data_IF_961347993257
#
_entry.id   IF_961347993257
#
_cell.length_a   1.000
_cell.length_b   1.000
_cell.length_c   1.000
_cell.angle_alpha   90.00
_cell.angle_beta   90.00
_cell.angle_gamma   90.00
#
_symmetry.space_group_name_H-M   'P 1'
#
loop_
_entity.id
_entity.type
_entity.pdbx_description
1 polymer ?
#
# COMPACT_ATOMS: atom_id res chain seq x y z
N UNK A 1 9.71 67.47 44.54
CA UNK A 1 9.79 67.89 43.28
C UNK A 1 10.17 66.91 42.71
N UNK A 2 9.34 65.86 41.62
CA UNK A 2 10.01 64.53 41.37
C UNK A 2 10.85 65.31 39.96
N UNK A 3 12.08 65.04 39.81
CA UNK A 3 12.85 64.82 38.62
C UNK A 3 12.10 64.21 37.31
N UNK A 4 11.63 64.20 36.42
CA UNK A 4 11.46 63.41 35.18
C UNK A 4 12.44 63.25 34.69
N UNK A 5 13.18 62.04 34.41
CA UNK A 5 14.23 61.54 33.57
C UNK A 5 13.28 61.10 32.48
N UNK A 6 13.63 61.81 31.31
CA UNK A 6 13.10 61.42 30.10
C UNK A 6 14.13 60.38 29.63
N UNK A 7 13.95 59.45 28.35
CA UNK A 7 14.94 58.44 28.29
C UNK A 7 14.42 59.39 26.57
N UNK A 8 15.84 59.72 26.22
CA UNK A 8 16.43 60.28 24.69
C UNK A 8 16.83 58.47 24.09
N UNK A 9 15.95 57.70 23.65
CA UNK A 9 16.73 56.38 22.68
C UNK A 9 16.75 57.66 21.19
N UNK A 10 18.11 56.86 20.94
CA UNK A 10 18.56 57.18 19.61
C UNK A 10 17.77 57.05 18.31
N UNK A 11 17.13 57.84 17.29
CA UNK A 11 16.70 57.36 16.21
C UNK A 11 16.63 55.90 15.58
N UNK A 12 18.31 55.60 15.66
CA UNK A 12 18.99 54.64 14.74
C UNK A 12 18.71 53.52 16.11
N UNK A 13 18.39 53.41 17.58
CA UNK A 13 17.91 52.25 18.26
C UNK A 13 16.47 51.33 18.03
N UNK A 14 15.74 53.05 17.73
CA UNK A 14 14.32 52.82 17.59
C UNK A 14 13.99 51.84 16.17
N UNK A 15 14.90 52.27 15.13
CA UNK A 15 14.55 52.02 14.11
C UNK A 15 15.44 50.59 14.22
N UNK A 16 16.21 50.09 14.35
CA UNK A 16 17.13 49.09 14.69
C UNK A 16 16.16 47.86 15.79
N UNK A 17 15.48 48.30 16.73
CA UNK A 17 14.62 47.56 17.30
C UNK A 17 12.67 47.15 16.53
N UNK A 18 12.25 48.30 16.07
CA UNK A 18 11.32 47.95 14.89
C UNK A 18 11.37 46.75 13.69
N UNK A 19 12.84 46.94 12.82
CA UNK A 19 13.27 45.66 12.50
C UNK A 19 13.70 44.66 12.48
N UNK A 20 13.89 44.48 14.15
CA UNK A 20 14.13 43.43 14.70
C UNK A 20 12.67 42.67 14.99
N UNK A 21 11.94 43.38 15.52
CA UNK A 21 10.53 43.42 16.17
C UNK A 21 9.64 42.75 14.72
N UNK A 22 9.83 43.43 13.76
CA UNK A 22 9.35 42.72 12.00
C UNK A 22 10.02 41.94 11.84
N UNK A 23 11.54 41.54 11.65
CA UNK A 23 12.01 40.23 11.42
C UNK A 23 11.71 38.96 12.22
N UNK A 24 11.51 39.01 13.40
CA UNK A 24 10.56 38.22 14.48
C UNK A 24 9.35 37.88 14.30
N UNK A 25 8.89 38.38 14.16
CA UNK A 25 7.40 38.24 13.02
C UNK A 25 7.34 37.93 11.93
N UNK A 26 7.81 38.29 11.30
CA UNK A 26 8.03 37.87 9.85
C UNK A 26 8.45 36.16 10.13
N UNK A 27 9.38 36.25 10.70
CA UNK A 27 9.81 34.63 10.92
C UNK A 27 8.51 33.52 12.09
N UNK A 28 8.00 34.24 12.99
CA UNK A 28 7.14 33.26 13.27
C UNK A 28 5.73 33.51 12.50
N UNK A 29 5.84 33.99 11.89
CA UNK A 29 4.70 33.66 10.57
C UNK A 29 4.89 32.60 9.62
N UNK A 30 5.88 32.87 9.05
CA UNK A 30 6.88 31.69 8.03
C UNK A 30 6.79 30.67 8.84
N UNK A 31 7.04 30.29 9.89
CA UNK A 31 7.46 29.08 10.88
C UNK A 31 5.75 28.86 11.16
N UNK A 32 4.85 29.25 11.32
CA UNK A 32 3.02 29.06 11.82
C UNK A 32 2.65 29.02 10.68
N UNK A 33 2.92 29.44 9.14
CA UNK A 33 2.12 28.84 8.14
C UNK A 33 2.29 27.24 7.93
N UNK A 34 1.38 26.79 7.93
CA UNK A 34 1.23 24.79 7.51
C UNK A 34 1.87 24.87 5.90
N UNK A 35 3.32 24.81 5.95
CA UNK A 35 4.44 24.66 5.15
C UNK A 35 3.71 24.36 3.77
N UNK A 36 3.57 24.93 2.78
CA UNK A 36 2.95 24.98 1.39
C UNK A 36 3.35 23.49 0.97
N UNK A 37 4.16 22.12 1.51
CA UNK A 37 4.27 21.21 1.20
C UNK A 37 2.68 20.09 1.78
N UNK A 38 1.83 21.12 2.78
CA UNK A 38 1.42 19.95 3.69
C UNK A 38 0.04 19.52 2.49
N UNK A 39 -0.46 20.26 1.82
CA UNK A 39 -1.33 19.79 0.61
C UNK A 39 -0.92 18.97 -0.08
N UNK A 40 0.12 18.70 -0.51
CA UNK A 40 1.15 17.89 -1.15
C UNK A 40 1.22 16.49 -0.61
N UNK A 41 1.31 16.63 0.89
CA UNK A 41 1.57 15.35 1.91
C UNK A 41 0.44 14.88 1.81
N UNK A 42 -1.02 15.57 2.22
CA UNK A 42 -2.59 14.93 2.44
C UNK A 42 -2.56 14.14 1.12
N UNK A 43 -2.31 14.92 -0.21
CA UNK A 43 -2.76 14.12 -0.97
C UNK A 43 -1.88 12.73 -1.66
N UNK A 44 -0.67 12.89 -1.14
CA UNK A 44 0.03 11.83 -1.07
C UNK A 44 -0.39 10.62 -0.08
N UNK A 45 -0.88 10.92 0.97
CA UNK A 45 -1.78 10.13 1.61
C UNK A 45 -2.59 9.71 1.67
N UNK A 46 -3.84 10.15 0.55
CA UNK A 46 -4.83 9.93 0.26
C UNK A 46 -4.65 8.87 -0.61
N UNK A 47 -3.69 9.39 -1.57
CA UNK A 47 -3.38 8.41 -2.71
C UNK A 47 -3.19 7.30 -2.36
N UNK A 48 -1.96 7.15 -1.19
CA UNK A 48 -1.51 5.78 -0.70
C UNK A 48 -2.97 5.11 -0.20
N UNK A 49 -3.85 5.57 0.66
CA UNK A 49 -4.91 4.81 1.01
C UNK A 49 -5.88 4.66 0.54
N UNK A 50 -6.17 4.85 -1.02
CA UNK A 50 -7.36 4.90 -1.11
C UNK A 50 -6.83 3.89 -2.94
N UNK A 51 -5.22 4.13 -3.41
CA UNK A 51 -4.60 3.20 -3.71
C UNK A 51 -4.44 1.36 -3.41
N UNK A 52 -4.34 1.69 -1.91
CA UNK A 52 -4.31 0.36 -1.47
C UNK A 52 -5.89 -0.48 -1.06
N UNK A 53 -6.06 0.61 -0.67
CA UNK A 53 -8.06 0.15 -0.71
C UNK A 53 -8.37 -0.73 -1.74
N UNK A 54 -8.08 -0.09 -2.80
CA UNK A 54 -8.81 -0.08 -4.11
C UNK A 54 -7.98 -1.34 -4.78
N UNK A 55 -6.55 -1.97 -4.29
CA UNK A 55 -6.35 -3.18 -4.71
C UNK A 55 -6.61 -4.24 -3.84
N UNK A 56 -7.06 -3.74 -2.40
CA UNK A 56 -7.52 -4.69 -1.49
C UNK A 56 -8.90 -4.92 -1.79
N UNK A 57 -9.75 -3.66 -2.10
CA UNK A 57 -11.13 -4.54 -2.51
C UNK A 57 -11.33 -4.63 -3.97
N UNK A 58 -11.05 -4.74 -4.90
CA UNK A 58 -11.11 -4.95 -6.31
C UNK A 58 -10.43 -6.18 -6.83
N UNK A 59 -11.51 -6.65 -6.87
CA UNK A 59 -11.49 -8.44 -7.41
C UNK A 59 -11.11 -8.32 -9.25
N UNK A 60 -10.18 -9.32 -9.57
CA UNK A 60 -10.00 -9.49 -10.84
C UNK A 60 -11.28 -10.29 -11.62
N UNK A 61 -11.84 -9.54 -12.50
CA UNK A 61 -13.00 -10.28 -13.25
C UNK A 61 -12.72 -11.46 -13.98
N UNK A 62 -13.15 -12.10 -14.04
CA UNK A 62 -13.29 -13.48 -15.59
C UNK A 62 -12.52 -12.97 -16.91
N UNK A 63 -13.16 -12.01 -16.99
CA UNK A 63 -12.66 -11.03 -18.46
C UNK A 63 -11.10 -10.25 -18.59
N UNK A 64 -10.61 -10.78 -17.26
CA UNK A 64 -9.52 -9.76 -16.68
C UNK A 64 -8.25 -11.18 -16.10
N UNK A 65 -8.87 -11.86 -15.99
CA UNK A 65 -7.80 -12.87 -15.37
C UNK A 65 -7.00 -12.82 -16.87
N UNK A 66 -5.13 -12.42 -16.87
CA UNK A 66 -4.25 -12.85 -17.73
C UNK A 66 -4.31 -14.08 -17.95
N UNK A 67 -4.37 -14.47 -19.75
CA UNK A 67 -4.17 -15.97 -19.99
C UNK A 67 -2.41 -15.94 -19.95
N UNK A 68 -1.58 -14.94 -18.90
CA UNK A 68 -0.75 -15.61 -19.33
C UNK A 68 -0.16 -15.97 -17.74
N UNK A 69 -1.28 -16.52 -16.47
CA UNK A 69 -1.55 -16.78 -15.23
C UNK A 69 -0.83 -16.18 -14.48
N UNK A 70 -0.60 -14.63 -14.42
CA UNK A 70 -0.02 -14.09 -13.14
C UNK A 70 -1.11 -13.78 -12.24
N UNK A 71 -2.51 -13.80 -12.36
CA UNK A 71 -3.56 -13.66 -11.61
C UNK A 71 -4.53 -14.64 -11.75
N UNK A 72 -5.33 -15.22 -10.93
CA UNK A 72 -6.50 -16.24 -11.10
C UNK A 72 -7.80 -14.70 -10.66
N UNK A 73 -8.93 -15.11 -11.81
CA UNK A 73 -10.19 -15.02 -11.43
C UNK A 73 -11.08 -14.59 -9.99
N UNK A 74 -11.59 -13.42 -9.16
CA UNK A 74 -11.76 -13.19 -8.36
C UNK A 74 -10.68 -13.26 -7.19
N UNK A 75 -9.80 -13.63 -7.30
CA UNK A 75 -8.36 -12.53 -6.38
C UNK A 75 -8.55 -11.11 -6.46
N UNK A 76 -9.05 -10.80 -5.52
CA UNK A 76 -8.29 -8.78 -5.61
C UNK A 76 -6.20 -8.62 -5.89
N UNK A 77 -6.26 -7.19 -6.46
CA UNK A 77 -5.54 -6.88 -7.55
C UNK A 77 -4.08 -7.02 -6.14
N UNK A 78 -4.60 -6.71 -5.02
CA UNK A 78 -3.56 -6.77 -3.80
C UNK A 78 -3.41 -8.45 -3.37
N UNK A 79 -3.94 -9.20 -3.71
CA UNK A 79 -3.70 -10.61 -3.74
C UNK A 79 -2.83 -11.22 -4.63
N UNK A 80 -3.21 -10.71 -5.79
CA UNK A 80 -2.05 -11.11 -6.88
C UNK A 80 -0.84 -10.67 -6.58
N UNK A 81 -0.70 -9.17 -6.26
CA UNK A 81 0.65 -8.61 -6.42
C UNK A 81 1.25 -9.15 -5.06
N UNK A 82 1.16 -9.90 -3.91
CA UNK A 82 1.44 -10.54 -2.88
C UNK A 82 1.85 -11.94 -3.30
N UNK A 83 1.12 -12.68 -4.24
CA UNK A 83 1.28 -13.79 -4.05
C UNK A 83 1.87 -14.11 -5.33
N UNK A 84 2.27 -12.97 -6.12
CA UNK A 84 3.39 -13.09 -6.95
C UNK A 84 4.83 -12.79 -6.78
N UNK A 85 4.50 -12.71 -5.55
CA UNK A 85 6.22 -12.09 -4.86
C UNK A 85 7.13 -13.61 -4.45
N UNK A 86 7.53 -14.06 -5.11
CA UNK A 86 8.34 -15.48 -5.10
C UNK A 86 10.02 -14.66 -4.79
N UNK A 87 10.48 -15.16 -3.78
CA UNK A 87 11.79 -14.52 -3.43
C UNK A 87 13.18 -14.62 -3.89
N UNK A 88 12.81 -15.73 -4.85
CA UNK A 88 14.27 -16.36 -5.81
C UNK A 88 13.98 -15.90 -7.52
N UNK A 89 12.81 -15.38 -8.04
CA UNK A 89 12.36 -14.78 -9.38
C UNK A 89 12.59 -13.17 -9.30
N UNK A 90 12.93 -12.74 -8.92
CA UNK A 90 13.26 -11.24 -8.91
C UNK A 90 13.16 -10.55 -10.39
N UNK A 91 13.05 -11.07 -11.41
CA UNK A 91 12.86 -10.32 -13.05
C UNK A 91 11.41 -9.90 -13.41
N UNK A 92 10.69 -11.09 -13.04
CA UNK A 92 8.88 -10.87 -13.36
C UNK A 92 7.92 -10.45 -12.47
N UNK A 93 8.56 -10.05 -11.57
CA UNK A 93 7.39 -10.04 -10.52
C UNK A 93 6.76 -8.60 -10.12
N UNK A 94 7.29 -7.25 -11.28
CA UNK A 94 7.18 -6.63 -11.12
C UNK A 94 6.23 -5.72 -11.79
N UNK A 95 5.61 -6.51 -12.74
CA UNK A 95 4.82 -6.49 -14.12
C UNK A 95 3.23 -6.50 -13.43
N UNK A 96 2.85 -6.90 -12.39
CA UNK A 96 1.75 -6.83 -11.91
C UNK A 96 1.12 -5.42 -10.59
N UNK A 97 2.22 -5.12 -10.27
CA UNK A 97 2.42 -4.00 -9.27
C UNK A 97 2.65 -2.52 -10.41
N UNK A 98 3.36 -2.77 -11.52
CA UNK A 98 2.82 -2.10 -12.85
C UNK A 98 1.96 -1.45 -12.95
N UNK A 99 1.17 -2.62 -13.27
CA UNK A 99 -0.23 -2.75 -14.30
C UNK A 99 -1.06 -2.12 -13.61
N UNK A 100 -1.31 -2.58 -12.56
CA UNK A 100 -2.52 -2.45 -11.18
C UNK A 100 -2.36 -0.80 -10.58
N UNK A 101 -0.98 -0.15 -10.65
CA UNK A 101 -0.71 1.14 -9.68
C UNK A 101 -0.32 2.04 -10.58
N UNK A 102 0.36 1.84 -11.27
CA UNK A 102 1.16 2.52 -12.06
C UNK A 102 0.42 2.54 -13.64
N UNK A 103 0.89 3.86 -14.32
CA UNK A 103 0.99 3.89 -16.35
C UNK A 103 2.23 3.35 -16.68
N UNK A 104 1.97 2.53 -17.70
CA UNK A 104 3.15 1.49 -18.14
C UNK A 104 3.54 3.02 -19.29
N UNK A 105 4.24 3.23 -19.31
CA UNK A 105 5.30 4.56 -20.12
C UNK A 105 5.96 3.81 -21.58
N UNK A 106 5.20 2.81 -22.40
CA UNK A 106 5.46 2.14 -23.18
C UNK A 106 4.86 2.29 -24.37
N UNK A 107 5.03 2.17 -25.64
CA UNK A 107 3.90 2.34 -26.74
C UNK A 107 3.09 1.43 -27.40
N UNK A 108 1.85 1.48 -26.79
CA UNK A 108 1.01 0.49 -27.18
C UNK A 108 1.04 -0.79 -26.39
N UNK A 109 -0.31 -0.73 -25.45
CA UNK A 109 -1.17 -1.31 -25.33
C UNK A 109 -2.65 -0.94 -24.17
N UNK A 110 -1.82 -0.03 -23.56
CA UNK A 110 -2.33 0.14 -21.64
C UNK A 110 -2.42 1.30 -21.19
N UNK A 111 -2.72 2.57 -21.97
CA UNK A 111 -2.62 3.64 -21.57
C UNK A 111 -3.19 4.59 -20.25
N UNK A 112 -4.25 3.70 -20.04
CA UNK A 112 -5.21 4.61 -18.92
C UNK A 112 -5.53 4.26 -17.58
N UNK A 113 -4.93 3.34 -16.93
CA UNK A 113 -5.16 2.97 -15.52
C UNK A 113 -4.26 2.84 -14.11
N UNK A 114 -3.63 4.36 -13.84
CA UNK A 114 -2.94 4.98 -13.10
C UNK A 114 -3.49 5.07 -11.59
N UNK A 115 -3.79 4.16 -10.53
CA UNK A 115 -4.44 4.60 -9.36
C UNK A 115 -3.22 5.69 -8.59
N UNK A 116 -2.12 5.46 -9.05
CA UNK A 116 -1.00 7.18 -8.57
C UNK A 116 -0.38 7.95 -9.77
N UNK A 117 -1.04 8.96 -9.75
CA UNK A 117 -0.55 9.95 -10.85
C UNK A 117 1.07 9.85 -11.25
N UNK A 118 1.26 9.88 -12.21
CA UNK A 118 2.68 10.03 -12.85
C UNK A 118 3.47 11.17 -12.52
N UNK A 119 2.76 12.23 -11.26
CA UNK A 119 3.33 13.47 -10.90
C UNK A 119 4.24 12.68 -9.83
N UNK A 120 3.28 11.30 -9.30
CA UNK A 120 4.65 10.99 -8.07
C UNK A 120 4.90 9.51 -8.15
N UNK A 121 6.24 9.34 -7.18
CA UNK A 121 6.30 7.89 -7.28
C UNK A 121 5.68 7.29 -6.42
N UNK A 122 5.92 5.97 -6.02
CA UNK A 122 5.40 5.30 -5.28
C UNK A 122 6.12 3.84 -5.04
N UNK A 123 6.48 3.04 -4.06
CA UNK A 123 7.06 2.31 -3.17
C UNK A 123 6.07 1.00 -2.68
N UNK A 124 5.86 -0.35 -2.88
CA UNK A 124 5.01 -0.74 -2.64
C UNK A 124 6.27 -1.78 -1.75
N UNK A 125 5.44 -2.37 -0.43
CA UNK A 125 6.44 -3.03 0.71
C UNK A 125 5.75 -4.01 0.99
N UNK A 126 6.23 -5.24 1.71
CA UNK A 126 5.42 -5.72 2.85
C UNK A 126 6.70 -6.47 3.96
N UNK A 127 6.35 -6.42 5.43
CA UNK A 127 6.86 -7.07 6.05
C UNK A 127 7.04 -8.39 6.41
N UNK A 128 8.55 -8.57 6.09
CA UNK A 128 8.85 -10.24 5.98
C UNK A 128 8.81 -9.91 7.47
N UNK A 129 8.49 -11.54 7.99
CA UNK A 129 9.17 -11.46 9.94
C UNK A 129 9.83 -12.70 9.88
N UNK A 130 10.84 -12.56 10.27
CA UNK A 130 11.68 -14.18 10.46
C UNK A 130 11.16 -15.12 11.19
N UNK A 131 11.34 -15.83 11.05
CA UNK A 131 10.34 -17.06 11.47
C UNK A 131 11.66 -18.04 12.37
N UNK A 132 11.43 -18.02 13.77
CA UNK A 132 12.58 -18.30 14.50
C UNK A 132 12.08 -20.01 14.29
N UNK A 133 13.65 -20.57 14.94
CA UNK A 133 13.85 -22.27 14.53
C UNK A 133 12.43 -23.27 15.32
N UNK A 134 11.78 -22.55 16.01
CA UNK A 134 10.33 -23.22 16.81
C UNK A 134 9.38 -23.07 16.12
N UNK A 135 9.18 -22.21 14.88
CA UNK A 135 7.81 -21.51 14.44
C UNK A 135 7.25 -20.26 15.05
N UNK A 136 7.92 -19.90 15.76
CA UNK A 136 7.71 -18.48 16.63
C UNK A 136 8.37 -17.27 15.97
N UNK A 137 6.93 -16.32 15.47
CA UNK A 137 7.01 -15.19 14.66
C UNK A 137 7.55 -14.17 15.48
N UNK A 138 8.80 -13.20 15.47
CA UNK A 138 9.56 -12.53 16.10
C UNK A 138 9.12 -11.18 14.98
N UNK A 139 8.18 -10.58 15.81
CA UNK A 139 7.38 -9.26 15.66
C UNK A 139 8.40 -8.09 16.00
N UNK A 140 9.26 -8.34 16.53
CA UNK A 140 10.49 -7.09 16.99
C UNK A 140 11.48 -7.38 15.90
N UNK A 141 11.83 -7.97 15.05
CA UNK A 141 12.83 -8.38 14.16
C UNK A 141 12.22 -8.90 12.65
N UNK A 142 11.07 -7.61 12.00
CA UNK A 142 10.71 -7.38 10.51
C UNK A 142 11.77 -6.60 9.70
N UNK A 143 11.73 -7.44 8.76
CA UNK A 143 12.10 -6.33 7.49
C UNK A 143 10.97 -5.77 6.69
N UNK A 144 11.18 -5.03 5.70
CA UNK A 144 10.75 -4.16 4.52
C UNK A 144 10.93 -5.01 3.44
N UNK A 145 10.71 -5.77 2.58
CA UNK A 145 10.75 -6.66 1.31
C UNK A 145 10.33 -5.35 0.23
N UNK A 146 10.80 -5.43 -0.55
CA UNK A 146 10.46 -4.58 -1.49
C UNK A 146 9.46 -5.43 -2.39
N UNK A 147 8.16 -5.09 -2.87
CA UNK A 147 7.96 -5.63 -4.39
C UNK A 147 7.97 -4.86 -5.12
N UNK A 148 7.86 -3.69 -5.18
CA UNK A 148 7.89 -2.52 -6.24
C UNK A 148 8.36 -0.88 -6.36
N UNK A 149 8.90 -0.60 -6.75
CA UNK A 149 9.56 0.87 -6.57
C UNK A 149 9.85 1.31 -7.94
N UNK A 150 9.05 2.70 -8.21
CA UNK A 150 9.35 3.34 -9.40
C UNK A 150 10.44 4.29 -9.44
N UNK A 151 11.42 4.04 -8.78
CA UNK A 151 12.54 4.81 -8.46
C UNK A 151 13.78 4.25 -9.27
N UNK A 152 13.38 2.72 -9.19
CA UNK A 152 14.53 2.04 -9.95
C UNK A 152 14.06 1.50 -11.16
N UNK A 153 12.39 1.54 -11.29
CA UNK A 153 12.08 0.76 -12.86
C UNK A 153 12.44 2.28 -13.79
N UNK A 154 12.97 1.56 -14.89
CA UNK A 154 13.33 2.52 -16.37
C UNK A 154 12.36 2.67 -16.64
N UNK A 155 10.97 1.80 -16.76
CA UNK A 155 9.73 1.76 -17.65
C UNK A 155 8.81 2.12 -17.41
N UNK A 156 8.45 2.83 -16.05
CA UNK A 156 7.52 3.00 -15.27
C UNK A 156 7.56 4.98 -15.57
N UNK A 157 6.57 5.49 -15.78
CA UNK A 157 5.74 6.71 -16.09
C UNK A 157 6.00 7.71 -14.72
N UNK A 158 6.01 6.98 -13.52
CA UNK A 158 6.11 7.54 -12.08
C UNK A 158 7.69 7.40 -11.68
N UNK A 159 8.42 7.16 -12.74
CA UNK A 159 9.89 7.27 -12.17
C UNK A 159 10.44 8.77 -11.46
N UNK A 160 10.18 8.69 -10.23
CA UNK A 160 10.54 9.58 -9.48
C UNK A 160 11.95 9.08 -8.43
N UNK A 161 12.70 10.29 -8.40
CA UNK A 161 13.40 10.37 -6.81
C UNK A 161 12.81 10.65 -5.62
N UNK A 162 12.27 9.99 -4.45
CA UNK A 162 12.41 10.37 -3.20
C UNK A 162 13.04 11.85 -2.66
N UNK A 163 12.73 12.90 -3.19
CA UNK A 163 13.57 14.11 -2.53
C UNK A 163 13.14 14.76 -1.42
N UNK A 164 11.77 14.71 -1.35
CA UNK A 164 11.24 15.87 0.39
C UNK A 164 10.25 15.34 1.05
N UNK A 165 9.09 14.43 0.58
CA UNK A 165 8.00 14.48 1.16
C UNK A 165 7.17 13.08 0.83
N UNK A 166 7.04 12.28 1.80
CA UNK A 166 6.46 10.97 1.65
C UNK A 166 5.22 10.80 2.45
N UNK A 167 4.33 9.75 2.36
CA UNK A 167 3.64 9.47 3.12
C UNK A 167 3.25 7.76 2.92
N UNK A 168 3.01 7.33 3.46
CA UNK A 168 2.83 5.59 3.61
C UNK A 168 1.18 5.47 4.15
N UNK A 169 1.04 4.43 3.87
CA UNK A 169 -0.33 3.39 3.85
C UNK A 169 -0.34 2.37 4.57
N UNK A 170 -1.16 1.46 5.37
CA UNK A 170 -0.77 0.09 5.62
C UNK A 170 -2.21 -0.10 5.67
N UNK A 171 -2.07 -2.05 5.33
CA UNK A 171 -2.68 -2.83 5.18
C UNK A 171 -2.76 -4.07 5.91
N UNK A 172 -3.40 -5.07 6.38
CA UNK A 172 -3.23 -6.57 6.46
C UNK A 172 -3.66 -7.18 5.31
N UNK A 173 -2.99 -8.05 5.11
CA UNK A 173 -3.54 -9.02 4.22
C UNK A 173 -3.03 -10.16 4.88
N UNK A 174 -3.92 -11.06 4.47
CA UNK A 174 -4.44 -12.42 5.28
C UNK A 174 -4.90 -13.53 3.94
N UNK A 175 -3.53 -14.48 4.05
CA UNK A 175 -3.62 -15.38 2.31
C UNK A 175 -3.44 -16.96 3.23
N UNK A 176 -3.48 -17.35 2.48
CA UNK A 176 -3.29 -19.06 3.11
C UNK A 176 -2.29 -19.81 1.77
N UNK A 177 -1.45 -20.85 2.67
CA UNK A 177 -0.58 -21.64 1.74
C UNK A 177 -1.62 -22.41 0.97
N UNK A 178 -1.51 -22.53 -0.85
CA UNK A 178 -2.04 -23.44 -1.23
C UNK A 178 -3.29 -22.72 -1.87
N UNK A 179 -3.66 -22.77 -3.17
CA UNK A 179 -5.34 -22.78 -3.80
C UNK A 179 -6.00 -24.39 -2.85
N UNK A 180 -7.08 -23.51 -2.43
CA UNK A 180 -8.18 -24.92 -2.36
C UNK A 180 -8.13 -25.43 -2.82
N UNK A 181 -7.46 -26.60 -3.12
CA UNK A 181 -8.23 -27.48 -4.47
C UNK A 181 -9.52 -28.07 -4.22
N UNK A 182 -10.01 -27.97 -5.63
CA UNK A 182 -12.13 -27.93 -4.96
C UNK A 182 -11.89 -29.99 -5.02
N UNK A 183 -11.74 -30.37 -4.18
CA UNK A 183 -12.14 -31.90 -4.11
C UNK A 183 -13.71 -31.42 -3.83
N UNK A 184 -14.23 -32.63 -4.67
CA UNK A 184 -15.52 -32.98 -4.41
C UNK A 184 -16.60 -32.57 -3.33
N UNK A 185 -15.47 -33.13 -2.01
CA UNK A 185 -16.34 -33.56 -0.96
C UNK A 185 -14.41 -33.15 0.46
N UNK A 186 -15.08 -31.57 0.35
CA UNK A 186 -14.37 -31.04 1.66
C UNK A 186 -15.64 -31.23 2.74
N UNK A 187 -15.11 -31.81 3.87
CA UNK A 187 -16.02 -32.15 4.77
C UNK A 187 -16.28 -30.22 5.64
N UNK A 188 -15.38 -29.69 5.51
CA UNK A 188 -15.03 -28.01 6.23
C UNK A 188 -15.83 -27.15 5.19
N UNK A 189 -17.47 -26.91 5.50
CA UNK A 189 -17.76 -25.88 4.81
C UNK A 189 -17.22 -24.48 5.41
N UNK A 190 -16.65 -23.64 4.00
CA UNK A 190 -15.86 -22.22 5.18
C UNK A 190 -17.20 -21.12 4.30
N UNK A 191 -17.35 -20.77 5.32
CA UNK A 191 -18.52 -19.62 5.16
C UNK A 191 -17.67 -17.95 4.60
N UNK A 192 -17.91 -17.97 3.69
CA UNK A 192 -16.75 -16.52 3.16
C UNK A 192 -17.88 -15.73 3.65
N UNK A 193 -18.24 -14.56 4.35
CA UNK A 193 -19.16 -13.91 4.55
C UNK A 193 -18.68 -12.43 3.98
N UNK A 194 -19.16 -11.53 2.65
CA UNK A 194 -18.93 -9.97 2.61
C UNK A 194 -20.51 -9.58 2.54
N UNK A 195 -19.47 -8.36 2.31
CA UNK A 195 -20.65 -6.81 2.32
C UNK A 195 -20.90 -6.17 3.85
N UNK A 196 -21.08 -4.79 3.36
CA UNK A 196 -21.63 -3.86 4.69
C UNK A 196 -22.52 -4.00 5.93
N UNK A 197 -23.27 -5.33 5.78
CA UNK A 197 -24.31 -6.12 6.45
C UNK A 197 -24.51 -7.25 5.71
N UNK A 198 -23.52 -8.15 6.67
CA UNK A 198 -23.50 -9.41 6.26
C UNK A 198 -24.90 -10.56 6.38
N UNK A 199 -25.23 -11.04 5.40
CA UNK A 199 -26.17 -12.36 4.84
C UNK A 199 -25.13 -12.79 4.64
N UNK A 200 -24.63 -13.86 5.55
CA UNK A 200 -23.78 -15.05 4.99
C UNK A 200 -24.42 -15.81 4.04
N UNK A 201 -24.41 -16.02 2.73
CA UNK A 201 -25.00 -16.95 1.30
C UNK A 201 -24.01 -18.29 2.13
N UNK A 202 -25.26 -19.24 2.25
CA UNK A 202 -24.94 -20.58 2.35
C UNK A 202 -24.58 -20.84 1.13
N UNK A 203 -23.53 -21.63 0.65
CA UNK A 203 -23.18 -22.29 -0.27
C UNK A 203 -24.39 -23.30 -0.80
N UNK A 204 -24.80 -23.55 -2.04
CA UNK A 204 -25.99 -24.05 -2.39
C UNK A 204 -25.32 -25.37 -2.24
N UNK A 205 -25.97 -26.51 -1.84
CA UNK A 205 -25.89 -27.92 -1.69
C UNK A 205 -25.71 -28.47 -3.19
N UNK A 206 -24.45 -28.84 -3.22
CA UNK A 206 -24.37 -29.99 -4.19
C UNK A 206 -24.65 -30.81 -3.96
N UNK A 207 -25.24 -31.71 -5.48
CA UNK A 207 -25.97 -32.47 -5.12
C UNK A 207 -25.04 -33.96 -5.59
N UNK A 208 -24.80 -34.74 -4.61
CA UNK A 208 -23.72 -36.07 -4.09
C UNK A 208 -24.46 -37.11 -5.38
N UNK A 209 -23.58 -37.71 -5.85
CA UNK A 209 -23.37 -38.90 -6.64
C UNK A 209 -22.59 -39.82 -5.65
N UNK A 210 -23.22 -40.80 -5.06
CA UNK A 210 -22.80 -41.88 -4.30
C UNK A 210 -22.16 -43.32 -5.44
N UNK A 211 -20.79 -42.89 -5.16
CA UNK A 211 -20.26 -43.83 -5.00
C UNK A 211 -18.70 -44.19 -5.39
N UNK A 212 -17.93 -43.44 -4.26
CA UNK A 212 -16.29 -43.56 -4.33
C UNK A 212 -15.84 -43.83 -2.78
N UNK A 213 -14.64 -44.99 -1.97
CA UNK A 213 -14.34 -45.08 -1.24
C UNK A 213 -13.06 -44.27 -1.17
N UNK A 214 -13.63 -42.91 -0.24
CA UNK A 214 -12.79 -41.70 -0.26
C UNK A 214 -12.64 -42.37 1.17
N UNK A 215 -11.37 -43.11 1.50
CA UNK A 215 -10.12 -43.01 2.73
C UNK A 215 -9.11 -42.17 2.13
N UNK A 216 -8.66 -41.18 3.10
CA UNK A 216 -7.27 -40.69 2.60
C UNK A 216 -7.49 -38.67 2.25
N UNK A 217 -8.66 -37.93 2.02
CA UNK A 217 -8.03 -36.90 1.18
C UNK A 217 -9.13 -35.88 2.27
N UNK A 218 -8.44 -35.38 3.23
CA UNK A 218 -8.73 -34.71 3.53
C UNK A 218 -8.00 -33.11 2.84
N UNK A 219 -8.91 -32.19 2.58
CA UNK A 219 -8.05 -31.32 1.99
C UNK A 219 -8.22 -30.20 3.57
N UNK A 220 -6.73 -30.18 3.83
CA UNK A 220 -6.16 -28.76 4.79
C UNK A 220 -6.04 -27.47 3.88
N UNK A 221 -7.01 -26.99 4.31
CA UNK A 221 -6.78 -25.67 4.26
C UNK A 221 -4.66 -25.48 4.61
N UNK A 222 -4.39 -24.97 3.60
CA UNK A 222 -2.09 -24.68 3.82
C UNK A 222 -2.46 -24.00 4.86
N UNK A 223 -1.35 -23.67 5.65
CA UNK A 223 -0.80 -22.56 6.87
C UNK A 223 -1.58 -21.30 6.12
N UNK A 224 -2.38 -20.72 7.38
CA UNK A 224 -2.39 -19.05 7.10
C UNK A 224 -1.37 -18.00 7.31
N UNK A 225 -1.28 -17.49 6.57
CA UNK A 225 -0.23 -16.48 6.92
C UNK A 225 -0.88 -14.77 6.55
N UNK A 226 0.04 -13.75 7.64
CA UNK A 226 -0.43 -12.42 7.54
C UNK A 226 0.73 -11.93 7.34
N UNK A 227 0.42 -10.94 6.22
CA UNK A 227 1.31 -9.98 6.03
C UNK A 227 1.13 -8.45 5.84
N UNK A 228 2.14 -7.56 6.49
CA UNK A 228 2.01 -6.26 6.73
C UNK A 228 2.59 -5.46 5.57
N UNK A 229 1.38 -5.19 4.42
CA UNK A 229 1.84 -4.52 3.05
C UNK A 229 1.82 -2.68 3.54
N UNK A 230 2.87 -2.18 3.19
CA UNK A 230 2.71 -0.71 2.95
C UNK A 230 2.91 -0.28 1.28
N UNK A 231 2.07 0.83 1.12
CA UNK A 231 2.19 1.49 -0.18
C UNK A 231 2.56 3.19 0.50
N UNK A 232 4.11 3.13 0.23
CA UNK A 232 4.47 4.64 0.00
C UNK A 232 4.44 5.50 -0.88
N UNK A 233 3.72 7.02 -1.17
CA UNK A 233 3.83 7.53 -2.33
C UNK A 233 4.51 8.79 -1.85
N UNK A 234 5.73 9.31 -2.79
CA UNK A 234 6.28 10.35 -2.38
C UNK A 234 6.56 11.40 -3.92
N UNK A 235 7.29 12.53 -3.91
CA UNK A 235 7.11 13.47 -4.63
C UNK A 235 8.29 13.97 -4.55
#
# INVERSE_FOLDING_TARGET
>A
MGTSKAFIFSLDSFVAFVLTVAALYSLLFFSTVPSAYYSSLMQANYLAKDTLLTLATTTIGEDDADTEGICDAGQTYLSCIISDSDPEGMDENDVAARIYIGSQGTEGIYDESALVPAQFGYKLEYMDFDELEEGEIDFSEGDWVELYNTATDSHSANKKEYHKLKAAAHALYFGYEGVPEGGEESPLFYMTCGGDYTICDWPEPFIYYDNYDHEDNADIIGDAYTRIVRLTVYT
#
